data_IF_302577151167
#
_entry.id   IF_302577151167
#
_cell.length_a   1.000
_cell.length_b   1.000
_cell.length_c   1.000
_cell.angle_alpha   90.00
_cell.angle_beta   90.00
_cell.angle_gamma   90.00
#
_symmetry.space_group_name_H-M   'P 1'
#
loop_
_entity.id
_entity.type
_entity.pdbx_description
1 polymer ?
#
# COMPACT_ATOMS: atom_id res chain seq x y z
N UNK A 1 15.84 4.03 -12.56
CA UNK A 1 16.02 5.29 -13.26
C UNK A 1 16.33 4.95 -14.62
N UNK A 2 15.40 4.82 -15.56
CA UNK A 2 15.66 5.49 -17.13
C UNK A 2 16.10 6.56 -17.51
N UNK A 3 16.98 6.61 -18.46
CA UNK A 3 17.33 8.12 -18.95
C UNK A 3 18.10 7.86 -20.26
N UNK A 4 17.21 8.65 -21.07
CA UNK A 4 17.17 8.77 -22.69
C UNK A 4 18.07 10.29 -23.36
N UNK A 5 18.77 10.21 -24.08
CA UNK A 5 18.55 10.94 -24.97
C UNK A 5 18.25 11.41 -26.64
N UNK A 6 17.77 13.03 -26.47
CA UNK A 6 17.51 12.76 -27.88
C UNK A 6 17.44 14.19 -28.38
N UNK A 7 17.63 14.11 -29.55
CA UNK A 7 17.85 15.60 -30.18
C UNK A 7 16.45 16.35 -30.66
N UNK A 8 16.16 17.41 -30.55
CA UNK A 8 15.34 18.28 -31.11
C UNK A 8 15.41 18.35 -32.36
N UNK A 9 13.97 18.26 -32.96
CA UNK A 9 13.79 18.63 -34.39
C UNK A 9 13.80 19.75 -35.22
N UNK A 10 13.75 20.22 -36.42
CA UNK A 10 14.17 21.34 -36.89
C UNK A 10 12.78 22.44 -36.15
N UNK A 11 11.71 21.74 -35.67
CA UNK A 11 10.61 23.10 -34.86
C UNK A 11 10.91 22.88 -33.75
N UNK A 12 11.79 22.35 -32.67
CA UNK A 12 12.15 22.40 -31.81
C UNK A 12 11.55 21.67 -30.61
N UNK A 13 11.02 20.70 -31.37
CA UNK A 13 10.49 19.42 -30.77
C UNK A 13 10.73 18.28 -30.52
N UNK A 14 9.97 17.51 -29.28
CA UNK A 14 11.25 15.65 -29.13
C UNK A 14 10.01 15.28 -28.73
N UNK A 15 9.86 13.92 -29.23
CA UNK A 15 8.75 12.96 -28.42
C UNK A 15 8.97 11.98 -27.91
N UNK A 16 9.51 11.60 -26.65
CA UNK A 16 10.07 10.43 -25.92
C UNK A 16 8.91 10.02 -25.70
N UNK A 17 8.82 8.60 -25.92
CA UNK A 17 8.12 7.24 -25.27
C UNK A 17 8.98 6.36 -23.97
N UNK A 18 7.88 6.44 -23.09
CA UNK A 18 8.81 5.83 -21.90
C UNK A 18 7.66 4.64 -21.82
N UNK A 19 8.30 3.70 -21.57
CA UNK A 19 7.30 2.11 -21.39
C UNK A 19 7.24 2.38 -19.74
N UNK A 20 6.23 2.22 -19.26
CA UNK A 20 5.70 1.99 -18.00
C UNK A 20 6.64 0.36 -17.13
N UNK A 21 7.47 1.09 -16.13
CA UNK A 21 8.03 0.12 -15.79
C UNK A 21 6.94 -1.58 -15.43
N UNK A 22 7.36 -2.51 -15.94
CA UNK A 22 7.09 -4.06 -15.58
C UNK A 22 7.24 -3.86 -14.11
N UNK A 23 6.22 -4.06 -13.19
CA UNK A 23 6.17 -3.87 -11.74
C UNK A 23 6.13 -6.15 -11.18
N UNK A 24 5.93 -6.59 -12.20
CA UNK A 24 5.64 -7.78 -12.07
C UNK A 24 7.08 -8.69 -11.36
N UNK A 25 6.55 -9.23 -10.27
CA UNK A 25 7.27 -10.25 -9.79
C UNK A 25 8.50 -9.28 -8.14
N UNK A 26 8.04 -8.04 -7.99
CA UNK A 26 8.30 -7.41 -6.87
C UNK A 26 7.12 -6.71 -5.96
N UNK A 27 7.25 -6.67 -4.52
CA UNK A 27 6.01 -6.70 -3.50
C UNK A 27 5.65 -4.97 -4.34
N UNK A 28 4.50 -4.91 -4.59
CA UNK A 28 4.01 -3.47 -4.95
C UNK A 28 3.28 -2.96 -3.89
N UNK A 29 4.05 -1.39 -3.90
CA UNK A 29 3.37 -0.98 -2.90
C UNK A 29 1.89 -1.08 -3.02
N UNK A 30 1.14 -0.60 -2.05
CA UNK A 30 -0.18 -0.77 -1.70
C UNK A 30 -0.80 1.00 -1.86
N UNK A 31 -0.13 1.43 -2.06
CA UNK A 31 -0.25 2.93 -2.51
C UNK A 31 -0.21 3.55 -4.28
N UNK A 32 -1.04 4.50 -4.67
CA UNK A 32 -0.54 4.50 -5.86
C UNK A 32 0.66 5.60 -6.35
N UNK A 33 1.47 5.15 -7.24
CA UNK A 33 3.10 5.19 -7.65
C UNK A 33 2.54 6.71 -8.28
N UNK A 34 3.54 7.68 -7.94
CA UNK A 34 3.78 8.65 -9.09
C UNK A 34 5.03 8.64 -9.68
N UNK A 35 5.10 8.39 -11.07
CA UNK A 35 5.71 8.70 -12.18
C UNK A 35 6.08 10.07 -12.39
N UNK A 36 7.46 10.50 -12.31
CA UNK A 36 8.15 11.88 -12.62
C UNK A 36 8.96 11.63 -13.49
N UNK A 37 8.77 12.60 -14.25
CA UNK A 37 9.32 12.17 -15.82
C UNK A 37 9.97 14.02 -15.54
N UNK A 38 11.53 14.27 -15.76
CA UNK A 38 11.93 15.46 -15.97
C UNK A 38 12.91 15.48 -17.23
N UNK A 39 12.45 16.40 -18.33
CA UNK A 39 13.04 16.80 -19.45
C UNK A 39 14.44 18.04 -19.06
N UNK A 40 15.42 17.98 -19.73
CA UNK A 40 16.40 18.78 -19.20
C UNK A 40 16.88 19.13 -20.69
N UNK A 41 16.61 20.20 -21.05
CA UNK A 41 17.00 20.69 -22.64
C UNK A 41 18.46 21.24 -22.29
N UNK A 42 19.29 21.26 -23.01
CA UNK A 42 20.50 21.81 -23.39
C UNK A 42 20.85 22.47 -24.15
N UNK A 43 21.62 23.88 -24.34
CA UNK A 43 21.68 24.58 -25.42
C UNK A 43 22.91 24.49 -25.80
N UNK A 44 23.76 24.24 -27.41
CA UNK A 44 24.87 24.68 -28.18
C UNK A 44 25.90 25.51 -26.54
N UNK A 45 24.88 26.62 -26.24
CA UNK A 45 26.20 27.60 -25.29
C UNK A 45 26.21 27.30 -23.95
N UNK A 46 25.97 26.30 -23.80
CA UNK A 46 25.73 25.62 -22.41
C UNK A 46 25.09 25.70 -21.26
N UNK A 47 23.87 26.26 -21.92
CA UNK A 47 22.68 26.59 -21.19
C UNK A 47 21.87 25.53 -20.74
N UNK A 48 21.30 25.10 -19.73
CA UNK A 48 20.44 23.52 -19.08
C UNK A 48 18.75 24.69 -18.43
N UNK A 49 17.85 23.84 -18.90
CA UNK A 49 16.86 24.53 -18.72
C UNK A 49 15.60 22.79 -18.01
N UNK A 50 15.66 22.71 -17.19
CA UNK A 50 14.56 21.61 -16.68
C UNK A 50 13.02 22.01 -16.41
N UNK A 51 12.28 20.72 -16.80
CA UNK A 51 11.40 20.25 -16.46
C UNK A 51 10.58 19.34 -16.43
N UNK A 52 9.66 18.99 -14.74
CA UNK A 52 9.17 17.87 -14.46
C UNK A 52 8.27 18.01 -15.10
N UNK A 53 7.11 16.75 -14.78
CA UNK A 53 6.03 16.50 -15.08
C UNK A 53 5.39 15.20 -13.99
N UNK A 54 4.48 14.94 -13.51
CA UNK A 54 4.43 13.84 -12.56
C UNK A 54 2.92 13.45 -13.42
N UNK A 55 2.93 12.01 -13.33
CA UNK A 55 1.89 10.81 -13.54
C UNK A 55 1.34 10.42 -12.55
N UNK A 56 -0.04 10.38 -12.03
CA UNK A 56 -0.21 9.63 -11.23
C UNK A 56 -0.22 8.21 -11.95
N UNK A 57 -0.09 6.87 -11.39
CA UNK A 57 0.30 5.52 -11.98
C UNK A 57 -0.46 4.61 -10.86
N UNK A 58 -1.18 4.42 -11.41
CA UNK A 58 -2.06 2.63 -10.57
C UNK A 58 -2.02 1.38 -11.15
N UNK A 59 -1.23 0.86 -9.99
CA UNK A 59 -0.49 -0.70 -10.37
C UNK A 59 -1.77 -1.30 -10.22
N UNK A 60 -3.23 -0.95 -10.01
CA UNK A 60 -4.31 -2.00 -9.47
C UNK A 60 -5.81 -1.66 -10.32
N UNK A 61 -6.73 -2.80 -10.81
CA UNK A 61 -7.78 -1.89 -11.29
C UNK A 61 -8.63 -1.27 -10.06
N UNK A 62 -8.64 -1.65 -8.43
CA UNK A 62 -9.36 -0.85 -7.82
C UNK A 62 -7.97 -0.98 -6.24
N UNK A 63 -8.79 -0.08 -5.33
CA UNK A 63 -8.23 0.23 -4.12
C UNK A 63 -9.29 -0.47 -2.91
N UNK A 64 -9.41 -1.03 -2.11
CA UNK A 64 -10.05 -1.47 -1.08
C UNK A 64 -9.53 -0.42 0.29
N UNK A 65 -10.79 0.18 0.59
CA UNK A 65 -10.49 0.95 1.64
C UNK A 65 -11.27 0.47 3.20
N UNK A 66 -10.33 0.76 3.87
CA UNK A 66 -10.65 0.01 5.48
C UNK A 66 -11.36 1.19 6.56
N UNK A 67 -12.22 0.64 7.10
CA UNK A 67 -12.62 2.13 8.15
C UNK A 67 -12.87 1.15 9.30
N UNK A 68 -12.74 0.78 10.47
CA UNK A 68 -13.03 0.54 11.78
C UNK A 68 -14.08 1.60 12.37
N UNK A 69 -15.06 0.29 12.59
CA UNK A 69 -16.48 0.88 13.25
C UNK A 69 -16.51 0.72 14.59
N UNK A 70 -15.19 0.44 15.32
CA UNK A 70 -15.20 0.31 16.75
C UNK A 70 -15.53 1.82 17.60
N UNK A 71 -15.94 1.79 18.46
CA UNK A 71 -16.30 3.28 19.91
C UNK A 71 -15.57 2.52 20.74
N UNK A 72 -14.72 3.71 21.38
CA UNK A 72 -14.00 4.05 21.91
C UNK A 72 -14.61 3.56 23.46
N UNK A 73 -16.01 3.85 23.43
CA UNK A 73 -17.17 3.68 24.38
C UNK A 73 -17.42 1.82 24.50
N UNK A 74 -16.86 0.91 23.68
CA UNK A 74 -17.41 -0.53 23.67
C UNK A 74 -16.20 -1.08 24.57
N UNK A 75 -16.79 -1.98 25.20
CA UNK A 75 -16.51 -3.45 26.04
C UNK A 75 -15.31 -3.71 25.38
N UNK A 76 -14.00 -3.54 26.04
CA UNK A 76 -12.89 -4.33 24.80
C UNK A 76 -12.98 -6.17 25.15
N UNK A 77 -13.93 -6.56 25.08
CA UNK A 77 -14.22 -7.83 24.71
C UNK A 77 -15.10 -7.79 23.76
N UNK A 78 -15.32 -6.48 22.94
CA UNK A 78 -16.47 -6.89 22.15
C UNK A 78 -15.56 -7.12 20.79
N UNK A 79 -16.13 -8.22 19.55
CA UNK A 79 -15.42 -8.19 18.51
C UNK A 79 -15.60 -7.02 17.73
N UNK A 80 -14.09 -6.59 17.46
CA UNK A 80 -14.07 -5.73 16.10
C UNK A 80 -15.26 -6.00 14.94
N UNK A 81 -15.90 -4.62 14.46
CA UNK A 81 -16.59 -4.29 13.51
C UNK A 81 -15.33 -3.16 12.60
N UNK A 82 -15.58 -3.77 11.10
CA UNK A 82 -15.07 -2.63 10.50
C UNK A 82 -16.21 -2.76 9.08
N UNK A 83 -15.48 -1.21 8.26
CA UNK A 83 -16.50 -1.25 7.11
C UNK A 83 -15.25 -1.12 6.21
N UNK A 84 -15.95 -1.74 4.78
CA UNK A 84 -15.07 -2.04 3.68
C UNK A 84 -15.80 -0.85 2.47
N UNK A 85 -14.98 -0.75 1.76
CA UNK A 85 -15.37 -0.13 0.44
C UNK A 85 -14.78 -0.21 -0.51
N UNK A 86 -14.87 -0.56 -2.08
CA UNK A 86 -14.14 -0.75 -3.32
C UNK A 86 -14.10 0.71 -4.09
N UNK A 87 -13.00 0.81 -4.93
CA UNK A 87 -12.96 2.22 -5.01
C UNK A 87 -12.33 2.33 -6.55
N UNK A 88 -12.13 2.74 -7.80
CA UNK A 88 -11.44 2.93 -9.21
C UNK A 88 -10.63 3.64 -8.49
N UNK A 89 -9.12 3.96 -9.48
CA UNK A 89 -8.49 5.18 -9.58
C UNK A 89 -9.09 6.23 -9.78
N UNK A 90 -10.49 6.73 -10.35
CA UNK A 90 -10.72 7.83 -10.35
C UNK A 90 -11.51 7.99 -8.97
N UNK A 91 -11.75 7.02 -8.06
CA UNK A 91 -12.94 7.43 -6.86
C UNK A 91 -14.64 7.06 -6.94
N UNK A 92 -14.52 6.18 -8.28
CA UNK A 92 -16.19 5.36 -8.10
C UNK A 92 -16.02 4.41 -7.25
N UNK A 93 -17.21 4.03 -7.09
CA UNK A 93 -17.41 2.67 -6.01
C UNK A 93 -17.34 1.32 -7.30
N UNK A 94 -17.05 0.59 -7.04
CA UNK A 94 -16.95 -0.55 -7.90
C UNK A 94 -17.04 -1.48 -6.81
N UNK A 95 -17.73 -3.09 -8.02
CA UNK A 95 -18.00 -3.92 -7.38
C UNK A 95 -16.91 -5.41 -7.51
N UNK A 96 -16.11 -5.57 -6.64
CA UNK A 96 -15.15 -6.53 -7.03
C UNK A 96 -15.60 -7.83 -7.81
N UNK A 97 -15.17 -8.36 -8.30
CA UNK A 97 -15.16 -9.81 -9.14
C UNK A 97 -14.78 -10.59 -8.71
N UNK A 98 -14.88 -11.19 -7.16
CA UNK A 98 -14.45 -12.01 -6.12
C UNK A 98 -14.59 -11.35 -4.80
N UNK A 99 -14.58 -12.55 -3.56
CA UNK A 99 -14.29 -11.82 -1.86
C UNK A 99 -13.13 -11.47 -1.64
N UNK A 100 -12.96 -10.53 -0.82
CA UNK A 100 -11.92 -10.19 -0.10
C UNK A 100 -11.06 -11.08 0.45
N UNK A 101 -9.89 -11.18 0.89
CA UNK A 101 -9.31 -11.91 1.61
C UNK A 101 -8.62 -11.31 2.67
N UNK A 102 -8.70 -11.67 4.17
CA UNK A 102 -8.06 -10.53 4.77
C UNK A 102 -7.47 -11.46 5.86
N UNK A 103 -6.21 -11.09 6.38
CA UNK A 103 -5.42 -11.61 7.41
C UNK A 103 -5.40 -10.84 8.61
N UNK A 104 -5.34 -11.54 9.67
CA UNK A 104 -5.31 -10.59 10.97
C UNK A 104 -3.85 -11.21 11.56
N UNK A 105 -3.04 -10.34 12.18
CA UNK A 105 -2.09 -10.29 12.71
C UNK A 105 -1.98 -9.70 14.02
N UNK A 106 -1.70 -10.63 14.91
CA UNK A 106 -0.74 -9.53 16.59
C UNK A 106 0.21 -9.31 16.83
N UNK A 107 -0.12 -8.35 17.24
CA UNK A 107 1.93 -7.46 17.42
C UNK A 107 2.58 -8.12 19.09
N UNK A 108 2.57 -9.05 18.83
CA UNK A 108 3.76 -9.19 20.63
C UNK A 108 5.01 -8.84 20.75
N UNK A 109 4.86 -8.05 21.81
CA UNK A 109 6.20 -7.58 22.08
C UNK A 109 6.96 -8.52 23.04
N UNK A 110 8.05 -8.76 23.12
CA UNK A 110 9.24 -9.20 23.28
C UNK A 110 10.76 -8.86 23.84
N UNK A 111 10.94 -8.94 25.12
CA UNK A 111 11.91 -8.05 25.62
C UNK A 111 13.30 -9.45 25.92
N UNK A 112 14.48 -8.21 26.03
CA UNK A 112 15.98 -9.22 25.93
C UNK A 112 16.68 -8.51 26.89
N UNK A 113 17.47 -9.34 27.86
CA UNK A 113 18.58 -8.39 28.59
C UNK A 113 19.80 -8.60 27.40
N UNK A 114 20.85 -7.66 26.83
CA UNK A 114 21.75 -7.58 26.46
C UNK A 114 22.60 -6.72 27.09
N UNK A 115 24.26 -7.38 27.09
CA UNK A 115 25.13 -6.76 27.19
C UNK A 115 25.80 -5.80 26.32
N UNK A 116 25.55 -4.75 26.18
CA UNK A 116 26.48 -3.44 25.86
C UNK A 116 28.20 -3.52 25.72
N UNK A 117 28.72 -2.97 24.33
CA UNK A 117 29.53 -2.65 24.28
C UNK A 117 30.61 -2.07 25.32
N UNK A 118 30.04 -1.50 26.49
CA UNK A 118 30.55 -0.69 27.42
C UNK A 118 30.09 -1.77 28.81
N UNK A 119 29.88 -2.54 28.79
CA UNK A 119 29.89 -3.76 30.21
C UNK A 119 28.33 -3.63 30.61
N UNK A 120 27.46 -2.94 30.00
CA UNK A 120 26.23 -2.65 31.22
C UNK A 120 24.92 -3.32 30.41
N UNK A 121 24.10 -3.65 31.10
CA UNK A 121 22.93 -4.25 30.75
C UNK A 121 21.61 -3.27 30.36
N UNK A 122 21.42 -3.81 28.96
CA UNK A 122 20.68 -3.17 28.03
C UNK A 122 19.16 -3.45 27.87
N UNK A 123 17.90 -3.13 28.35
CA UNK A 123 17.21 -4.46 28.03
C UNK A 123 16.32 -3.50 26.42
N UNK A 124 16.51 -4.75 25.38
CA UNK A 124 15.63 -3.99 23.70
C UNK A 124 14.49 -4.97 23.81
N UNK A 125 13.68 -4.39 23.12
CA UNK A 125 12.24 -4.61 23.09
C UNK A 125 12.14 -5.02 21.67
N UNK A 126 11.72 -5.75 21.32
CA UNK A 126 11.28 -6.96 19.71
C UNK A 126 9.84 -6.74 19.96
N UNK A 127 9.39 -6.60 18.49
CA UNK A 127 8.14 -6.55 18.16
C UNK A 127 8.49 -7.58 17.29
N UNK A 128 7.40 -8.88 17.31
CA UNK A 128 7.05 -9.66 16.20
C UNK A 128 5.74 -9.51 16.04
N UNK A 129 5.45 -9.88 14.77
CA UNK A 129 3.69 -9.90 14.03
C UNK A 129 3.48 -11.51 13.93
N UNK A 130 2.88 -11.61 14.23
CA UNK A 130 2.31 -13.35 14.69
C UNK A 130 0.68 -13.38 13.88
N UNK A 131 0.40 -14.04 12.28
CA UNK A 131 -0.94 -14.14 12.12
C UNK A 131 -1.87 -15.12 13.28
N UNK A 132 -2.59 -14.72 13.46
CA UNK A 132 -3.65 -15.10 14.05
C UNK A 132 -4.74 -15.53 13.48
N UNK A 133 -5.07 -15.28 12.36
CA UNK A 133 -6.35 -15.73 11.45
C UNK A 133 -6.20 -15.01 10.18
N UNK A 134 -6.83 -15.62 9.60
CA UNK A 134 -7.60 -15.53 8.04
C UNK A 134 -9.05 -15.76 7.31
N UNK A 135 -9.10 -15.02 5.86
CA UNK A 135 -10.17 -15.82 5.75
C UNK A 135 -10.98 -15.18 4.69
N UNK A 136 -11.84 -15.20 4.43
CA UNK A 136 -12.52 -14.50 2.80
C UNK A 136 -14.28 -13.65 3.48
N UNK A 137 -13.65 -12.42 3.40
CA UNK A 137 -14.86 -11.19 3.26
C UNK A 137 -15.99 -11.62 1.91
N UNK A 138 -17.29 -12.04 2.23
CA UNK A 138 -17.92 -11.79 0.91
C UNK A 138 -18.72 -10.53 0.35
N UNK A 139 -18.32 -10.05 -0.16
CA UNK A 139 -18.75 -8.94 -1.34
C UNK A 139 -20.35 -9.38 -1.89
N UNK A 140 -20.75 -10.34 -2.73
CA UNK A 140 -21.98 -10.49 -3.08
C UNK A 140 -22.26 -9.70 -3.87
N UNK A 141 -21.68 -9.12 -4.85
CA UNK A 141 -21.87 -8.13 -5.91
C UNK A 141 -21.94 -6.75 -5.45
N UNK A 142 -21.67 -6.58 -3.75
CA UNK A 142 -21.82 -5.13 -3.35
C UNK A 142 -20.20 -4.02 -3.42
N UNK A 143 -20.22 -2.93 -3.78
CA UNK A 143 -19.07 -2.01 -3.46
C UNK A 143 -19.07 -1.68 -2.17
N UNK A 144 -19.68 -1.65 -1.19
CA UNK A 144 -19.32 -1.90 0.27
C UNK A 144 -19.66 -2.68 1.01
N UNK A 145 -19.18 -2.81 2.51
CA UNK A 145 -19.66 -3.59 3.39
C UNK A 145 -19.17 -3.26 4.97
N UNK A 146 -19.76 -4.69 5.38
CA UNK A 146 -19.39 -4.48 6.87
C UNK A 146 -19.15 -5.94 7.23
N UNK A 147 -17.80 -5.82 8.05
CA UNK A 147 -17.42 -7.65 8.62
C UNK A 147 -17.35 -7.34 10.35
N UNK A 148 -17.34 -8.42 10.75
CA UNK A 148 -16.68 -8.60 11.98
C UNK A 148 -15.67 -9.54 12.51
N UNK A 149 -14.82 -9.54 12.86
CA UNK A 149 -13.63 -10.21 13.38
C UNK A 149 -13.88 -11.28 14.81
N UNK A 150 -13.34 -12.05 15.15
CA UNK A 150 -13.35 -12.56 15.87
C UNK A 150 -11.87 -12.30 16.43
N UNK A 151 -11.14 -11.71 18.23
CA UNK A 151 -10.27 -11.40 18.72
C UNK A 151 -10.37 -11.94 20.19
N UNK A 152 -9.43 -12.55 20.30
CA UNK A 152 -9.56 -13.80 21.29
C UNK A 152 -8.84 -12.92 22.99
N UNK A 153 -7.95 -12.31 22.70
CA UNK A 153 -7.31 -11.61 23.32
C UNK A 153 -7.17 -10.24 23.37
N UNK A 154 -6.88 -8.97 24.03
CA UNK A 154 -7.04 -7.73 24.35
C UNK A 154 -5.25 -7.09 23.66
N UNK A 155 -5.12 -7.03 22.18
CA UNK A 155 -3.79 -6.78 22.16
C UNK A 155 -3.60 -5.96 20.68
N UNK A 156 -2.61 -5.35 20.36
CA UNK A 156 -2.71 -4.77 19.15
C UNK A 156 -2.59 -5.50 17.91
N UNK A 157 -3.66 -5.19 17.36
CA UNK A 157 -3.72 -5.85 15.60
C UNK A 157 -3.22 -5.15 14.74
N UNK A 158 -3.34 -5.81 13.58
CA UNK A 158 -2.74 -5.49 12.29
C UNK A 158 -4.17 -6.70 11.18
N UNK A 159 -4.94 -5.12 10.56
CA UNK A 159 -5.61 -6.25 9.63
C UNK A 159 -5.09 -5.92 8.43
N UNK A 160 -4.87 -6.98 7.61
CA UNK A 160 -4.62 -6.90 6.07
C UNK A 160 -5.84 -7.66 5.39
N UNK A 161 -6.60 -6.58 4.76
CA UNK A 161 -7.27 -7.15 3.07
C UNK A 161 -6.93 -7.21 1.95
N UNK A 162 -6.98 -7.69 1.33
CA UNK A 162 -6.69 -7.85 -0.13
C UNK A 162 -7.81 -8.41 -1.19
N UNK A 163 -7.59 -8.09 -2.57
CA UNK A 163 -8.33 -8.60 -3.31
C UNK A 163 -8.27 -10.28 -3.72
N UNK A 164 -8.84 -10.95 -4.05
CA UNK A 164 -8.74 -12.30 -4.15
C UNK A 164 -8.17 -12.39 -5.61
N UNK A 165 -6.99 -12.91 -5.48
CA UNK A 165 -6.65 -13.35 -7.14
C UNK A 165 -4.88 -12.88 -7.18
N UNK A 166 -5.27 -11.40 -6.73
CA UNK A 166 -3.94 -10.36 -6.65
C UNK A 166 -3.40 -10.53 -4.84
N UNK A 167 -2.05 -10.58 -5.22
CA UNK A 167 -1.24 -10.32 -3.49
C UNK A 167 -1.44 -8.83 -3.03
N UNK A 168 -2.30 -7.84 -3.41
CA UNK A 168 -2.48 -6.87 -3.16
C UNK A 168 -3.22 -6.60 -1.91
N UNK A 169 -2.47 -5.99 -0.51
CA UNK A 169 -3.12 -6.16 0.67
C UNK A 169 -2.75 -4.57 0.80
N UNK A 170 -4.19 -4.04 1.73
CA UNK A 170 -4.35 -2.65 1.61
C UNK A 170 -3.94 -2.60 3.36
N UNK A 171 -3.11 -1.15 3.85
CA UNK A 171 -2.94 -1.66 5.45
C UNK A 171 -3.47 -0.67 5.66
#
# INVERSE_FOLDING_TARGET
VSKTELKTGSAGDAVCEIEAPELSGKELPVAALQLVTTATVREPGGRTVSASQYVDFHAYPYYVGLRSLWDASEPPESDPRFAWVAVDPAGNRISPAGPLNYTLFRDVWRSTVQLNNAGNYVRKWFQDRVRVSSGEIPVEGRNEGTFVLKCEEYSSYVLVVSAAGDDVSTL
#
